data_IF_004341500398
#
_entry.id   IF_004341500398
#
_cell.length_a   1.000
_cell.length_b   1.000
_cell.length_c   1.000
_cell.angle_alpha   90.00
_cell.angle_beta   90.00
_cell.angle_gamma   90.00
#
_symmetry.space_group_name_H-M   'P 1'
#
loop_
_entity.id
_entity.type
_entity.pdbx_description
1 polymer ?
#
# COMPACT_ATOMS: atom_id res chain seq x y z
N UNK A 1 2.72 -32.76 -26.16
CA UNK A 1 2.32 -31.47 -26.72
C UNK A 1 1.45 -31.02 -26.23
N UNK A 2 0.96 -31.33 -25.12
CA UNK A 2 0.41 -30.92 -24.06
C UNK A 2 0.71 -29.67 -23.09
N UNK A 3 2.15 -30.07 -22.32
CA UNK A 3 3.03 -29.10 -21.65
C UNK A 3 3.47 -27.88 -22.86
N UNK A 4 3.49 -27.67 -23.65
CA UNK A 4 4.02 -26.49 -24.34
C UNK A 4 2.62 -25.70 -24.80
N UNK A 5 0.95 -26.25 -24.75
CA UNK A 5 0.40 -25.37 -24.53
C UNK A 5 -0.19 -24.61 -23.49
N UNK A 6 0.46 -25.40 -21.76
CA UNK A 6 0.06 -25.34 -20.91
C UNK A 6 0.46 -23.48 -20.52
N UNK A 7 2.00 -23.80 -20.83
CA UNK A 7 2.89 -23.22 -20.92
C UNK A 7 2.42 -21.57 -21.28
N UNK A 8 2.75 -22.11 -22.63
CA UNK A 8 1.52 -20.59 -23.63
C UNK A 8 0.89 -20.24 -23.03
N UNK A 9 -0.63 -20.61 -22.98
CA UNK A 9 -1.68 -20.25 -21.98
C UNK A 9 -1.39 -19.75 -20.75
N UNK A 10 -0.36 -20.07 -19.33
CA UNK A 10 0.12 -19.53 -18.48
C UNK A 10 0.66 -18.15 -19.02
N UNK A 11 1.79 -18.06 -19.78
CA UNK A 11 3.27 -17.04 -20.24
C UNK A 11 1.76 -16.36 -20.82
N UNK A 12 0.85 -16.28 -21.54
CA UNK A 12 -0.17 -15.34 -22.10
C UNK A 12 -1.01 -14.77 -21.30
N UNK A 13 -1.56 -15.32 -20.38
CA UNK A 13 -2.44 -14.58 -18.67
C UNK A 13 -1.74 -13.75 -18.30
N UNK A 14 -0.15 -14.60 -17.87
CA UNK A 14 1.06 -13.34 -17.28
C UNK A 14 1.23 -11.81 -17.93
N UNK A 15 1.26 -12.52 -18.99
CA UNK A 15 1.67 -11.10 -20.09
C UNK A 15 0.04 -10.16 -19.74
N UNK A 16 -0.78 -10.20 -20.20
CA UNK A 16 -1.74 -9.43 -20.33
C UNK A 16 -2.15 -8.80 -18.63
N UNK A 17 -1.69 -9.78 -17.50
CA UNK A 17 -1.66 -8.99 -16.14
C UNK A 17 -0.67 -7.63 -16.01
N UNK A 18 0.41 -8.33 -16.52
CA UNK A 18 1.43 -7.30 -16.54
C UNK A 18 1.45 -5.93 -17.23
N UNK A 19 0.72 -6.32 -18.40
CA UNK A 19 0.75 -5.11 -19.48
C UNK A 19 -0.59 -4.43 -18.92
N UNK A 20 -1.29 -4.42 -18.41
CA UNK A 20 -2.39 -4.15 -17.87
C UNK A 20 -1.82 -3.32 -17.02
N UNK A 21 -1.62 -3.45 -16.23
CA UNK A 21 -0.43 -2.51 -15.06
C UNK A 21 0.30 -2.22 -15.64
N UNK A 22 1.02 -2.28 -16.59
CA UNK A 22 1.77 -1.21 -17.12
C UNK A 22 1.19 -0.27 -18.21
N UNK A 23 0.25 -0.39 -18.59
CA UNK A 23 -0.83 0.43 -19.31
C UNK A 23 -1.34 1.43 -17.96
N UNK A 24 -1.67 0.66 -17.52
CA UNK A 24 -2.55 1.63 -15.95
C UNK A 24 -1.17 2.79 -15.00
N UNK A 25 -0.24 2.25 -15.24
CA UNK A 25 1.15 3.23 -15.18
C UNK A 25 1.25 4.22 -16.21
N UNK A 26 1.52 3.64 -16.94
CA UNK A 26 1.48 4.88 -18.00
C UNK A 26 0.89 6.23 -18.42
N UNK A 27 -0.64 5.42 -18.79
CA UNK A 27 -1.67 5.77 -18.87
C UNK A 27 -2.13 6.98 -17.74
N UNK A 28 -1.94 6.83 -16.12
CA UNK A 28 -1.84 7.39 -15.50
C UNK A 28 -1.48 8.86 -14.96
N UNK A 29 -2.12 10.32 -14.74
CA UNK A 29 -1.39 11.46 -14.98
C UNK A 29 0.21 11.72 -14.37
N UNK A 30 0.27 10.77 -13.23
CA UNK A 30 1.12 10.64 -12.27
C UNK A 30 2.25 10.08 -12.94
N UNK A 31 2.31 9.33 -13.84
CA UNK A 31 3.61 8.16 -14.42
C UNK A 31 3.96 7.54 -13.30
N UNK A 32 3.60 7.82 -11.90
CA UNK A 32 4.23 6.82 -10.77
C UNK A 32 3.80 5.80 -10.07
N UNK A 33 3.67 4.76 -10.05
CA UNK A 33 3.25 3.54 -9.09
C UNK A 33 2.51 4.13 -8.07
N UNK A 34 1.17 3.46 -7.55
CA UNK A 34 0.53 3.88 -6.60
C UNK A 34 1.03 4.26 -5.42
N UNK A 35 0.99 5.21 -4.65
CA UNK A 35 1.48 5.27 -3.50
C UNK A 35 1.54 4.75 -2.39
N UNK A 36 1.56 3.64 -2.17
CA UNK A 36 1.63 2.41 -0.80
C UNK A 36 2.06 2.40 0.43
N UNK A 37 2.27 3.72 0.48
CA UNK A 37 2.70 4.25 2.00
C UNK A 37 1.78 5.21 2.51
N UNK A 38 1.40 4.70 3.38
CA UNK A 38 0.37 5.04 3.95
C UNK A 38 0.30 7.14 4.60
N UNK A 39 1.60 7.15 5.10
CA UNK A 39 2.44 8.42 5.49
C UNK A 39 1.54 9.67 4.61
N UNK A 40 2.33 9.23 2.70
CA UNK A 40 2.43 9.96 1.74
C UNK A 40 0.67 10.21 0.84
N UNK A 41 -0.11 9.23 1.11
CA UNK A 41 -0.94 9.53 0.35
C UNK A 41 -2.07 9.92 0.73
N UNK A 42 -2.86 10.78 0.30
CA UNK A 42 -3.66 11.51 0.78
C UNK A 42 -5.38 10.70 0.50
N UNK A 43 -5.58 10.27 -0.19
CA UNK A 43 -6.40 9.16 -0.27
C UNK A 43 -6.77 7.67 0.84
N UNK A 44 -5.77 7.67 1.56
CA UNK A 44 -5.27 6.91 2.43
C UNK A 44 -5.81 7.31 4.03
N UNK A 45 -5.42 9.11 3.63
CA UNK A 45 -5.13 9.80 5.14
C UNK A 45 -7.33 10.13 4.91
N UNK A 46 -7.66 10.22 3.96
CA UNK A 46 -9.19 10.36 3.98
C UNK A 46 -10.31 9.39 4.24
N UNK A 47 -9.48 8.36 4.22
CA UNK A 47 -10.35 7.21 4.68
C UNK A 47 -9.87 6.66 6.25
N UNK A 48 -9.37 7.54 6.76
CA UNK A 48 -8.87 7.37 8.63
C UNK A 48 -7.24 6.11 7.97
N UNK A 49 -6.85 6.12 7.26
CA UNK A 49 -5.36 5.12 7.25
C UNK A 49 -4.27 5.86 7.85
N UNK A 50 -3.68 6.18 8.67
CA UNK A 50 -2.30 7.14 8.93
C UNK A 50 -1.10 6.23 9.14
N UNK A 51 -0.42 6.49 9.25
CA UNK A 51 0.76 5.75 9.46
C UNK A 51 1.27 5.75 10.46
N UNK A 52 1.78 4.30 11.47
CA UNK A 52 1.84 4.59 13.12
C UNK A 52 2.82 5.00 13.77
N UNK A 53 3.68 5.57 12.77
CA UNK A 53 4.58 5.94 13.32
C UNK A 53 4.60 7.55 13.34
N UNK A 54 3.96 8.15 12.75
CA UNK A 54 3.69 9.71 12.69
C UNK A 54 2.62 9.62 14.21
N UNK A 55 1.74 8.70 14.46
CA UNK A 55 0.92 8.82 14.90
C UNK A 55 1.41 8.71 16.11
N UNK A 56 2.82 7.89 16.58
CA UNK A 56 3.88 7.60 17.57
C UNK A 56 4.49 8.61 18.36
N UNK A 57 4.63 9.58 17.30
CA UNK A 57 5.80 10.88 17.33
C UNK A 57 5.06 11.58 17.62
N UNK A 58 3.77 12.02 17.20
CA UNK A 58 2.62 12.91 17.74
C UNK A 58 2.78 12.92 19.01
N UNK A 59 2.37 11.40 19.46
CA UNK A 59 2.08 11.35 21.32
C UNK A 59 3.07 11.49 21.93
N UNK A 60 4.48 11.62 21.87
CA UNK A 60 5.75 11.97 22.11
C UNK A 60 6.23 13.33 22.31
N UNK A 61 5.58 14.09 21.41
CA UNK A 61 5.98 15.80 20.98
C UNK A 61 4.94 16.14 22.03
N UNK A 62 4.13 15.79 22.07
CA UNK A 62 3.12 16.96 23.29
C UNK A 62 3.17 15.72 23.98
N UNK A 63 3.75 16.86 25.52
CA UNK A 63 3.61 16.37 26.95
C UNK A 63 2.60 17.32 27.67
N UNK A 64 1.46 15.90 26.87
CA UNK A 64 0.17 15.40 27.55
C UNK A 64 -0.68 14.75 28.50
N UNK A 65 -0.69 14.95 29.55
CA UNK A 65 -1.00 14.22 30.45
C UNK A 65 -2.35 13.39 30.49
N UNK A 66 -2.15 12.43 29.46
CA UNK A 66 -3.26 11.55 29.68
C UNK A 66 -3.45 10.92 28.55
N UNK A 67 -3.56 9.57 28.22
CA UNK A 67 -4.38 8.59 26.83
C UNK A 67 -3.51 8.43 25.95
N UNK A 68 -2.13 8.36 25.29
CA UNK A 68 -1.78 7.59 24.28
C UNK A 68 -1.45 6.57 24.74
N UNK A 69 -1.88 5.10 25.11
CA UNK A 69 -1.24 3.81 25.03
C UNK A 69 -0.99 3.52 23.60
N UNK A 70 0.18 2.83 23.82
CA UNK A 70 1.02 2.81 22.20
C UNK A 70 0.26 2.05 21.28
N UNK A 71 0.25 1.67 20.15
CA UNK A 71 -0.44 1.14 19.00
C UNK A 71 0.82 -0.37 19.39
N UNK A 72 1.79 -0.27 20.33
CA UNK A 72 2.15 -1.50 20.42
C UNK A 72 1.26 -2.38 22.16
N UNK A 73 1.10 -1.78 22.60
CA UNK A 73 0.35 -2.05 23.89
C UNK A 73 -0.87 -2.82 23.28
N UNK A 74 -1.71 -2.46 22.83
CA UNK A 74 -2.72 -2.43 21.75
C UNK A 74 -2.63 -4.31 21.12
N UNK A 75 -1.69 -3.82 20.63
CA UNK A 75 -1.09 -5.30 19.44
C UNK A 75 -0.76 -6.70 20.30
N UNK A 76 -0.78 -6.41 21.80
CA UNK A 76 0.33 -7.80 22.53
C UNK A 76 -0.90 -8.14 23.58
N UNK A 77 -2.28 -7.72 23.33
CA UNK A 77 -3.37 -8.59 23.92
C UNK A 77 -4.49 -8.90 22.36
#
# INVERSE_FOLDING_TARGET
>A
MEILKLIALASGILFIALAGMALKIIFHKSHKFPETSAGHNKELRKRGVSCPRHDEIKCWSKKQNNGCSTCYEHARD
#
